data_IF_048931119019
#
_entry.id   IF_048931119019
#
_cell.length_a   1.000
_cell.length_b   1.000
_cell.length_c   1.000
_cell.angle_alpha   90.00
_cell.angle_beta   90.00
_cell.angle_gamma   90.00
#
_symmetry.space_group_name_H-M   'P 1'
#
loop_
_entity.id
_entity.type
_entity.pdbx_description
1 polymer ?
#
# COMPACT_ATOMS: atom_id res chain seq x y z
N UNK A 1 22.15 22.89 20.06
CA UNK A 1 21.48 21.93 19.36
C UNK A 1 20.38 20.82 20.19
N UNK A 2 18.80 22.09 19.52
CA UNK A 2 18.24 20.69 20.04
C UNK A 2 17.74 19.51 19.30
N UNK A 3 17.64 18.51 20.18
CA UNK A 3 17.27 16.54 19.48
C UNK A 3 16.05 17.40 19.03
N UNK A 4 15.75 17.06 17.96
CA UNK A 4 14.23 16.99 17.57
C UNK A 4 13.25 15.63 18.24
N UNK A 5 12.31 16.74 18.63
CA UNK A 5 11.30 15.38 19.62
C UNK A 5 10.42 14.95 18.10
N UNK A 6 9.93 13.64 18.71
CA UNK A 6 9.26 12.30 17.73
C UNK A 6 7.98 13.39 16.94
N UNK A 7 7.77 14.45 17.40
CA UNK A 7 6.73 14.59 16.49
C UNK A 7 6.71 15.49 15.39
N UNK A 8 7.63 16.19 15.16
CA UNK A 8 7.63 17.10 13.64
C UNK A 8 8.59 15.90 12.45
N UNK A 9 9.36 15.06 13.03
CA UNK A 9 9.71 14.29 12.02
C UNK A 9 8.72 13.49 11.50
N UNK A 10 7.59 13.23 12.27
CA UNK A 10 6.93 12.34 11.52
C UNK A 10 5.45 12.65 10.84
N UNK A 11 5.86 14.12 10.50
CA UNK A 11 4.42 14.46 9.53
C UNK A 11 5.54 14.90 8.80
N UNK A 12 4.36 15.50 7.43
CA UNK A 12 4.96 15.42 6.05
C UNK A 12 4.28 16.61 5.46
N UNK A 13 4.34 17.49 4.43
CA UNK A 13 3.35 18.34 3.95
C UNK A 13 2.98 17.67 3.06
N UNK A 14 1.89 18.58 2.14
CA UNK A 14 1.71 17.82 0.82
C UNK A 14 2.42 17.92 -0.20
N UNK A 15 3.96 18.82 -0.36
CA UNK A 15 4.73 18.88 -1.28
C UNK A 15 5.38 17.47 -1.38
N UNK A 16 5.92 16.54 0.13
CA UNK A 16 6.60 15.49 0.15
C UNK A 16 5.51 14.45 0.05
N UNK A 17 4.08 14.60 0.44
CA UNK A 17 2.83 13.81 -0.05
C UNK A 17 3.39 13.53 -1.57
N UNK A 18 3.61 14.75 -2.36
CA UNK A 18 3.53 14.66 -4.03
C UNK A 18 4.91 13.96 -4.39
N UNK A 19 5.94 14.45 -3.61
CA UNK A 19 6.92 13.72 -3.98
C UNK A 19 7.11 12.15 -3.03
N UNK A 20 6.94 11.91 -2.52
CA UNK A 20 6.92 10.62 -2.22
C UNK A 20 6.21 10.18 -3.43
N UNK A 21 4.89 9.89 -3.59
CA UNK A 21 4.52 9.65 -4.85
C UNK A 21 4.36 9.73 -6.22
N UNK A 22 5.60 10.54 -6.34
CA UNK A 22 6.13 11.17 -7.87
C UNK A 22 5.28 11.55 -8.74
N UNK A 23 4.01 12.44 -8.01
CA UNK A 23 2.84 13.27 -8.41
C UNK A 23 3.07 14.69 -8.57
N UNK A 24 2.43 14.77 -9.57
CA UNK A 24 2.71 16.65 -9.57
C UNK A 24 2.04 17.18 -8.91
N UNK A 25 2.16 18.80 -8.32
CA UNK A 25 1.15 19.45 -7.34
C UNK A 25 -0.61 19.62 -8.11
N UNK A 26 -0.71 19.33 -9.13
CA UNK A 26 -1.83 19.46 -10.13
C UNK A 26 -2.85 18.09 -9.85
N UNK A 27 -1.57 17.03 -10.02
CA UNK A 27 -2.40 15.83 -9.77
C UNK A 27 -2.95 15.35 -8.20
N UNK A 28 -1.96 15.73 -7.62
CA UNK A 28 -2.78 16.05 -5.97
C UNK A 28 -3.66 16.65 -5.78
N UNK A 29 -3.42 17.96 -6.35
CA UNK A 29 -4.71 19.24 -6.21
C UNK A 29 -6.30 18.09 -6.95
N UNK A 30 -6.11 17.57 -7.92
CA UNK A 30 -7.23 17.16 -8.42
C UNK A 30 -7.60 15.91 -7.56
N UNK A 31 -6.89 14.70 -7.05
CA UNK A 31 -7.17 13.94 -6.63
C UNK A 31 -7.83 14.53 -4.79
N UNK A 32 -7.54 15.61 -4.51
CA UNK A 32 -8.56 16.39 -3.56
C UNK A 32 -9.66 16.44 -3.60
N UNK A 33 -10.04 17.32 -5.08
CA UNK A 33 -11.19 17.45 -5.16
C UNK A 33 -11.99 16.06 -5.82
N UNK A 34 -11.74 15.55 -6.16
CA UNK A 34 -12.51 13.95 -6.66
C UNK A 34 -12.37 13.11 -5.26
N UNK A 35 -12.24 13.69 -3.75
CA UNK A 35 -12.45 12.90 -2.54
C UNK A 35 -11.24 11.49 -2.47
N UNK A 36 -9.82 11.38 -3.63
CA UNK A 36 -9.40 10.05 -3.72
C UNK A 36 -7.94 10.42 -2.93
N UNK A 37 -7.54 11.42 -2.79
CA UNK A 37 -6.16 11.87 -2.07
C UNK A 37 -6.27 11.10 -0.37
N UNK A 38 -4.93 11.47 -0.18
CA UNK A 38 -4.96 10.29 1.58
C UNK A 38 -5.56 11.45 2.14
N UNK A 39 -6.43 10.89 3.48
CA UNK A 39 -6.67 11.77 4.61
C UNK A 39 -5.38 12.63 5.31
N UNK A 40 -5.32 13.65 5.49
CA UNK A 40 -4.83 14.72 6.31
C UNK A 40 -4.73 14.03 7.92
N UNK A 41 -3.68 14.56 8.56
CA UNK A 41 -4.36 14.18 9.80
C UNK A 41 -4.52 15.21 10.68
N UNK A 42 -3.72 16.88 10.27
CA UNK A 42 -4.07 18.16 10.43
C UNK A 42 -4.84 18.83 9.00
N UNK A 43 -5.49 20.04 9.18
CA UNK A 43 -5.54 21.02 8.11
C UNK A 43 -6.69 21.64 8.14
N UNK A 44 -6.66 23.18 7.85
CA UNK A 44 -8.03 23.58 7.56
C UNK A 44 -8.65 23.47 6.12
N UNK A 45 -9.99 23.40 5.90
CA UNK A 45 -10.78 23.41 4.73
C UNK A 45 -10.24 24.68 4.07
N UNK A 46 -9.52 24.66 3.11
CA UNK A 46 -9.20 25.61 2.44
C UNK A 46 -7.71 25.28 1.19
N UNK A 47 -7.99 26.16 0.30
CA UNK A 47 -7.20 26.18 -1.01
C UNK A 47 -5.71 25.90 -0.62
N UNK A 48 -5.25 26.96 0.98
CA UNK A 48 -3.96 27.99 1.47
C UNK A 48 -3.80 26.81 2.55
N UNK A 49 -4.20 26.14 3.21
CA UNK A 49 -4.29 25.44 4.42
C UNK A 49 -2.83 24.53 4.60
N UNK A 50 -2.02 24.24 5.30
CA UNK A 50 -0.94 23.59 5.11
C UNK A 50 -1.36 21.91 5.77
N UNK A 51 -1.83 21.00 4.98
CA UNK A 51 -2.14 19.88 5.29
C UNK A 51 -1.04 19.13 6.12
N UNK A 52 -0.97 18.32 6.68
CA UNK A 52 -0.04 17.23 7.30
C UNK A 52 -0.52 16.11 7.57
N UNK A 53 0.22 15.50 6.92
CA UNK A 53 0.00 13.88 6.90
C UNK A 53 1.09 12.99 7.46
N UNK A 54 0.47 11.44 7.98
CA UNK A 54 1.96 10.71 8.66
C UNK A 54 2.13 10.25 7.65
N UNK A 55 2.88 8.56 8.11
CA UNK A 55 3.35 7.95 7.41
C UNK A 55 2.35 6.87 6.79
N UNK A 56 1.56 6.49 7.04
CA UNK A 56 0.62 6.16 6.50
C UNK A 56 -0.58 6.67 5.57
N UNK A 57 -0.57 7.95 5.32
CA UNK A 57 -1.04 8.89 4.35
C UNK A 57 0.11 8.75 2.67
N UNK A 58 1.42 9.00 3.21
CA UNK A 58 2.11 8.63 2.52
C UNK A 58 2.74 6.91 1.54
N UNK A 59 2.49 6.07 2.26
CA UNK A 59 2.29 5.11 2.48
C UNK A 59 1.05 4.68 0.90
N UNK A 60 -0.21 5.15 1.45
CA UNK A 60 -1.10 5.32 0.38
C UNK A 60 -1.05 5.92 -0.87
N UNK A 61 -0.23 7.74 -0.99
CA UNK A 61 0.28 7.81 -2.04
C UNK A 61 1.18 7.42 -2.54
N UNK A 62 2.48 6.04 -2.07
CA UNK A 62 3.32 5.94 -2.76
C UNK A 62 2.14 4.80 -3.69
N UNK A 63 1.49 4.08 -3.27
CA UNK A 63 1.00 3.04 -4.14
C UNK A 63 0.08 4.22 -4.99
N UNK A 64 -0.70 5.17 -4.72
CA UNK A 64 -1.48 5.84 -5.91
C UNK A 64 -0.30 6.05 -6.98
N UNK A 65 0.86 6.33 -6.27
CA UNK A 65 1.69 6.91 -7.82
C UNK A 65 2.75 5.74 -8.10
N UNK A 66 2.90 4.59 -7.50
CA UNK A 66 3.13 3.29 -8.04
C UNK A 66 2.09 2.51 -9.20
N UNK A 67 0.89 2.80 -9.38
CA UNK A 67 0.10 2.21 -10.12
C UNK A 67 -0.17 2.52 -11.20
N UNK A 68 0.28 4.86 -11.18
CA UNK A 68 0.14 5.53 -12.28
C UNK A 68 1.52 4.96 -13.12
N UNK A 69 2.53 5.03 -12.22
CA UNK A 69 3.92 4.77 -13.03
C UNK A 69 3.69 3.19 -13.07
N UNK A 70 2.55 2.39 -13.17
CA UNK A 70 2.84 1.37 -14.14
C UNK A 70 1.57 1.37 -15.43
N UNK A 71 0.78 2.68 -15.61
CA UNK A 71 0.84 2.68 -16.53
C UNK A 71 -1.19 2.37 -16.48
N UNK A 72 -1.62 3.02 -15.18
CA UNK A 72 -2.81 2.74 -14.74
C UNK A 72 -3.43 4.60 -15.00
N UNK A 73 -4.55 4.79 -15.30
CA UNK A 73 -5.47 5.98 -15.51
C UNK A 73 -4.96 6.38 -13.64
N UNK A 74 -4.99 7.72 -13.64
CA UNK A 74 -5.04 8.37 -12.27
C UNK A 74 -5.69 8.00 -10.99
N UNK A 75 -7.50 8.44 -11.72
CA UNK A 75 -8.36 8.09 -11.32
C UNK A 75 -8.69 6.67 -10.72
N UNK A 76 -8.17 5.37 -11.59
CA UNK A 76 -8.23 3.85 -11.20
C UNK A 76 -7.32 3.74 -10.29
N UNK A 77 -6.09 4.48 -10.92
CA UNK A 77 -4.56 3.90 -9.38
C UNK A 77 -5.15 4.92 -8.32
N UNK A 78 -6.00 5.77 -7.70
CA UNK A 78 -6.36 6.26 -6.86
C UNK A 78 -7.65 5.44 -5.75
N UNK A 79 -8.55 5.28 -6.95
CA UNK A 79 -9.50 4.21 -6.45
C UNK A 79 -9.48 2.46 -6.05
N UNK A 80 -8.56 2.26 -6.74
CA UNK A 80 -7.70 1.07 -6.02
C UNK A 80 -7.04 0.81 -4.83
N UNK A 81 -6.20 2.10 -5.25
CA UNK A 81 -5.10 2.76 -3.79
C UNK A 81 -5.83 2.84 -2.68
N UNK A 82 -7.37 3.24 -2.66
CA UNK A 82 -8.10 3.62 -1.51
C UNK A 82 -8.47 2.22 -1.35
N UNK A 83 -9.00 1.59 -1.78
CA UNK A 83 -9.56 0.43 -1.40
C UNK A 83 -8.73 -0.58 -1.00
N UNK A 84 -7.48 -0.87 -1.72
CA UNK A 84 -6.60 -1.79 -0.88
C UNK A 84 -6.19 -0.92 0.76
N UNK A 85 -6.06 0.26 0.70
CA UNK A 85 -5.81 0.81 2.53
C UNK A 85 -6.90 0.96 3.60
N UNK A 86 -7.92 0.81 2.85
CA UNK A 86 -9.17 1.11 3.54
C UNK A 86 -8.88 -0.80 4.03
N UNK A 87 -8.99 -1.78 3.27
CA UNK A 87 -9.39 -3.30 3.56
C UNK A 87 -7.78 -3.66 4.53
N UNK A 88 -6.45 -3.23 4.02
CA UNK A 88 -5.40 -3.49 4.58
C UNK A 88 -5.29 -2.75 5.75
N UNK A 89 -5.71 -1.57 6.39
CA UNK A 89 -6.11 -0.75 7.14
C UNK A 89 -6.81 -1.27 8.17
N UNK A 90 -8.08 -1.82 7.99
CA UNK A 90 -8.96 -2.98 8.91
C UNK A 90 -8.29 -3.93 9.49
N UNK A 91 -7.60 -4.87 8.71
CA UNK A 91 -6.96 -5.88 8.71
C UNK A 91 -6.09 -5.64 9.36
N UNK A 92 -5.06 -5.00 9.50
CA UNK A 92 -3.38 -4.84 9.85
C UNK A 92 -2.63 -3.49 10.21
N UNK A 93 -4.13 -2.57 10.27
CA UNK A 93 -3.91 -1.01 10.31
C UNK A 93 -3.44 -0.04 9.62
N UNK A 94 -2.40 -0.50 8.91
CA UNK A 94 -2.01 0.43 7.47
C UNK A 94 -1.68 -0.72 6.39
N UNK A 95 -1.20 -0.08 4.93
CA UNK A 95 -0.58 -0.98 4.10
C UNK A 95 0.63 -1.35 4.58
N UNK A 96 1.02 -2.37 4.15
CA UNK A 96 2.22 -3.76 4.66
C UNK A 96 3.94 -3.09 3.86
N UNK A 97 4.15 -2.39 4.75
CA UNK A 97 5.53 -1.72 3.90
C UNK A 97 6.67 -2.81 4.39
N UNK A 98 6.55 -3.77 4.85
CA UNK A 98 7.44 -4.85 5.73
C UNK A 98 8.12 -4.36 6.69
N UNK A 99 8.52 -3.04 6.79
CA UNK A 99 9.26 -2.46 7.76
C UNK A 99 9.79 -3.28 9.10
N UNK A 100 8.21 -3.89 9.57
CA UNK A 100 8.11 -4.12 11.02
C UNK A 100 8.59 -5.07 10.78
N UNK A 101 8.68 -6.30 10.07
CA UNK A 101 9.44 -7.61 9.95
C UNK A 101 10.79 -7.25 10.16
N UNK A 102 11.68 -6.54 9.11
CA UNK A 102 12.71 -5.62 9.23
C UNK A 102 13.32 -5.33 10.79
N UNK A 103 12.23 -4.18 11.64
CA UNK A 103 12.64 -4.35 12.65
C UNK A 103 12.92 -4.81 13.64
N UNK A 104 12.26 -6.29 13.67
CA UNK A 104 12.31 -7.47 14.24
C UNK A 104 13.44 -8.36 14.15
N UNK A 105 13.96 -8.12 12.92
CA UNK A 105 15.32 -9.14 12.61
C UNK A 105 16.30 -8.29 12.96
N UNK A 106 16.69 -7.27 13.34
CA UNK A 106 17.15 -6.05 13.75
C UNK A 106 17.28 -5.57 15.59
N UNK A 107 16.28 -7.04 16.38
CA UNK A 107 16.31 -6.46 17.24
C UNK A 107 17.15 -4.91 18.20
N UNK A 108 18.51 -5.53 17.85
CA UNK A 108 19.83 -5.02 18.66
C UNK A 108 19.90 -3.40 18.35
N UNK A 109 19.13 -3.49 16.84
CA UNK A 109 19.30 -1.68 16.76
C UNK A 109 17.91 -1.10 17.53
N UNK A 110 17.04 -1.63 17.85
CA UNK A 110 15.70 -1.00 18.45
C UNK A 110 15.27 -1.41 20.30
N UNK A 111 16.43 -2.30 20.51
CA UNK A 111 16.81 -2.91 22.28
C UNK A 111 16.67 -1.99 23.23
N UNK A 112 17.29 -1.03 22.70
CA UNK A 112 17.44 0.41 23.70
C UNK A 112 16.11 1.58 23.91
N UNK A 113 15.22 1.08 23.48
CA UNK A 113 13.95 1.66 23.68
C UNK A 113 12.68 1.63 24.16
N UNK A 114 12.57 0.68 24.74
CA UNK A 114 12.01 -0.03 25.48
C UNK A 114 11.03 -0.69 25.63
N UNK A 115 10.11 -1.45 25.75
CA UNK A 115 9.33 -2.41 25.44
C UNK A 115 7.69 -1.82 24.85
N UNK A 116 8.07 -0.41 25.28
CA UNK A 116 6.62 0.20 24.30
C UNK A 116 7.05 1.52 23.44
N UNK A 117 8.21 1.22 23.04
CA UNK A 117 8.78 1.48 21.80
C UNK A 117 8.19 0.79 20.72
N UNK A 118 6.39 1.07 20.49
CA UNK A 118 5.70 0.35 19.63
C UNK A 118 6.22 1.02 18.27
N UNK A 119 7.21 -0.10 17.60
CA UNK A 119 7.44 0.17 16.01
C UNK A 119 6.03 0.63 15.27
N UNK A 120 5.74 2.05 15.42
CA UNK A 120 3.99 1.88 14.69
C UNK A 120 4.51 2.81 13.52
N UNK A 121 5.06 3.42 13.47
CA UNK A 121 5.59 4.36 12.36
C UNK A 121 6.91 3.50 11.79
N UNK A 122 6.01 3.44 10.48
CA UNK A 122 6.90 2.66 9.08
C UNK A 122 7.78 3.83 8.49
N UNK A 123 7.69 5.15 8.53
CA UNK A 123 8.72 6.17 8.12
C UNK A 123 9.65 6.09 9.25
N UNK A 124 9.80 6.39 10.40
CA UNK A 124 10.70 6.27 11.55
C UNK A 124 11.61 4.74 11.36
N UNK A 125 10.99 3.73 11.24
CA UNK A 125 11.69 2.71 11.29
C UNK A 125 12.43 2.22 9.91
N UNK A 126 12.27 2.57 8.78
CA UNK A 126 12.51 3.20 7.77
C UNK A 126 14.19 4.05 8.00
N UNK A 127 14.00 5.06 8.65
CA UNK A 127 15.11 6.34 8.46
C UNK A 127 15.84 5.62 9.50
N UNK A 128 15.64 4.66 10.82
CA UNK A 128 16.42 3.85 11.39
C UNK A 128 17.14 2.95 10.77
N UNK A 129 16.61 2.15 10.15
CA UNK A 129 17.61 1.01 9.10
C UNK A 129 18.17 1.15 8.16
N UNK A 130 18.31 2.38 7.43
CA UNK A 130 19.05 3.16 6.65
C UNK A 130 20.29 3.78 7.11
N UNK A 131 20.43 4.28 8.13
CA UNK A 131 20.93 4.77 9.09
C UNK A 131 21.58 4.10 9.97
N UNK A 132 21.12 2.69 10.16
CA UNK A 132 21.70 2.01 11.57
C UNK A 132 22.21 0.49 11.35
N UNK A 133 22.03 0.15 10.03
CA UNK A 133 22.19 -0.79 9.38
C UNK A 133 23.16 -1.02 7.86
N UNK A 134 24.58 -1.52 8.39
CA UNK A 134 25.26 -1.60 6.82
C UNK A 134 24.88 -1.76 5.80
N UNK A 135 24.36 -3.11 5.72
CA UNK A 135 23.63 -3.94 4.52
C UNK A 135 22.59 -3.43 4.34
N UNK A 136 21.93 -3.02 4.76
CA UNK A 136 20.22 -2.49 4.42
C UNK A 136 20.18 -2.05 2.84
N UNK A 137 19.67 -2.54 2.36
CA UNK A 137 19.36 -2.31 0.68
C UNK A 137 17.65 -1.92 0.80
N UNK A 138 17.13 -0.49 0.86
CA UNK A 138 16.33 0.16 0.84
C UNK A 138 15.54 -0.05 -0.75
N UNK A 139 16.21 -0.15 -1.85
CA UNK A 139 15.49 -0.57 -3.03
C UNK A 139 15.41 -1.80 -3.43
N UNK A 140 15.56 -2.40 -2.88
CA UNK A 140 15.47 -4.31 -3.15
C UNK A 140 14.44 -4.93 -2.69
N UNK A 141 13.44 -5.28 -3.58
CA UNK A 141 12.49 -6.24 -3.01
C UNK A 141 12.87 -7.85 -1.93
N UNK A 142 12.28 -7.47 -0.71
CA UNK A 142 12.40 -8.18 0.27
C UNK A 142 11.37 -9.55 0.89
N UNK A 143 12.03 -10.45 0.95
CA UNK A 143 11.41 -11.69 1.39
C UNK A 143 9.73 -11.06 1.88
N UNK A 144 8.71 -11.19 1.91
CA UNK A 144 7.60 -11.13 2.49
C UNK A 144 6.91 -9.68 2.09
N UNK A 145 7.47 -9.14 1.04
CA UNK A 145 7.34 -7.98 0.45
C UNK A 145 5.36 -8.34 -0.15
N UNK A 146 4.22 -7.31 -0.06
CA UNK A 146 3.16 -7.51 -0.53
C UNK A 146 3.94 -6.90 -2.09
N UNK A 147 2.91 -8.25 -2.74
CA UNK A 147 3.01 -7.63 -4.60
C UNK A 147 1.60 -7.57 -4.97
N UNK A 148 1.30 -6.49 -5.86
CA UNK A 148 -0.10 -6.58 -6.67
C UNK A 148 0.28 -7.18 -7.98
N UNK A 149 -0.72 -8.03 -8.41
CA UNK A 149 -1.10 -8.48 -9.70
C UNK A 149 -1.94 -8.00 -10.07
N UNK A 150 -1.83 -7.70 -11.36
CA UNK A 150 -3.52 -6.98 -12.18
C UNK A 150 -3.26 -7.22 -13.78
N UNK A 151 -3.95 -8.22 -13.62
CA UNK A 151 -4.47 -9.22 -14.90
C UNK A 151 -5.24 -8.46 -15.69
N UNK A 152 -4.81 -8.09 -17.17
CA UNK A 152 -5.52 -7.80 -18.56
C UNK A 152 -6.29 -6.01 -17.73
N UNK A 153 -6.09 -5.23 -16.61
CA UNK A 153 -6.16 -4.15 -16.36
C UNK A 153 -7.55 -4.35 -15.35
N UNK A 154 -7.71 -5.68 -15.12
CA UNK A 154 -9.45 -5.73 -14.79
C UNK A 154 -9.07 -6.25 -13.46
N UNK A 155 -8.80 -7.49 -12.93
CA UNK A 155 -8.51 -9.11 -11.95
C UNK A 155 -7.37 -8.81 -11.14
N UNK A 156 -7.60 -8.03 -9.85
CA UNK A 156 -6.58 -7.81 -9.28
C UNK A 156 -6.47 -8.90 -8.24
N UNK A 157 -5.20 -8.80 -7.86
CA UNK A 157 -4.28 -10.69 -7.09
C UNK A 157 -3.36 -9.75 -6.35
N UNK A 158 -3.54 -10.47 -4.67
CA UNK A 158 -2.07 -10.06 -3.61
C UNK A 158 -1.34 -11.13 -3.59
N UNK A 159 -0.38 -11.22 -3.69
CA UNK A 159 0.71 -12.48 -3.78
C UNK A 159 1.88 -12.12 -2.59
N UNK A 160 2.87 -13.03 -2.00
CA UNK A 160 4.09 -12.36 -0.86
C UNK A 160 5.53 -12.94 -1.87
N UNK A 161 6.23 -11.63 -1.96
CA UNK A 161 7.43 -11.68 -2.99
C UNK A 161 8.46 -12.89 -1.67
N UNK A 162 9.11 -13.86 -2.45
CA UNK A 162 10.02 -14.50 -1.79
C UNK A 162 9.31 -15.73 -0.81
N UNK A 163 7.95 -15.21 -1.09
CA UNK A 163 7.46 -16.88 -0.22
C UNK A 163 6.63 -17.60 -0.74
N UNK A 164 7.05 -18.92 -0.33
CA UNK A 164 5.99 -20.09 -1.07
C UNK A 164 4.41 -20.56 0.11
N UNK A 165 4.40 -19.21 0.50
CA UNK A 165 3.19 -19.79 1.39
C UNK A 165 1.91 -19.72 0.51
N UNK A 166 1.25 -20.68 0.17
CA UNK A 166 -0.23 -20.68 -0.13
C UNK A 166 -0.84 -20.08 0.90
N UNK A 167 -2.14 -19.46 -0.03
CA UNK A 167 -2.87 -18.32 0.96
C UNK A 167 -3.86 -19.27 0.81
N UNK A 168 -5.13 -19.76 1.80
CA UNK A 168 -6.11 -20.19 2.01
C UNK A 168 -7.30 -19.93 1.86
N UNK A 169 -7.71 -20.38 0.68
CA UNK A 169 -9.17 -19.92 0.22
C UNK A 169 -10.04 -20.31 1.15
N UNK A 170 -11.30 -19.89 1.63
CA UNK A 170 -12.22 -19.91 2.41
C UNK A 170 -13.49 -20.94 1.41
N UNK A 171 -13.13 -20.65 -0.07
CA UNK A 171 -14.14 -21.70 -0.78
C UNK A 171 -13.23 -22.96 -1.67
N UNK A 172 -11.63 -22.45 -1.37
CA UNK A 172 -11.10 -23.95 -1.98
C UNK A 172 -10.14 -24.82 -0.98
N UNK A 173 -10.46 -25.96 -1.25
CA UNK A 173 -9.81 -27.36 -0.12
C UNK A 173 -8.26 -26.90 -0.74
N UNK A 174 -7.89 -26.33 -1.68
CA UNK A 174 -6.06 -26.24 -1.92
C UNK A 174 -5.50 -25.03 -1.41
N UNK A 175 -4.33 -24.82 -1.33
CA UNK A 175 -3.68 -23.42 -1.55
C UNK A 175 -3.35 -22.66 -2.64
N UNK A 176 -3.54 -21.80 -2.76
CA UNK A 176 -3.28 -20.43 -3.95
C UNK A 176 -1.92 -19.61 -3.58
N UNK A 177 -1.39 -19.08 -5.07
CA UNK A 177 -0.01 -18.91 -5.35
C UNK A 177 -0.40 -16.75 -4.93
N UNK A 178 -2.02 -16.76 -5.39
CA UNK A 178 -2.73 -15.00 -5.12
C UNK A 178 -3.65 -15.65 -4.52
N UNK A 179 -4.24 -14.41 -3.84
CA UNK A 179 -5.45 -14.36 -3.40
C UNK A 179 -5.86 -13.30 -4.45
N UNK A 180 -7.45 -14.07 -4.91
CA UNK A 180 -8.29 -12.86 -5.24
C UNK A 180 -8.76 -11.63 -4.20
N UNK A 181 -8.64 -10.38 -4.71
CA UNK A 181 -9.07 -8.94 -3.67
C UNK A 181 -9.80 -8.46 -4.68
N UNK A 182 -9.43 -7.68 -6.01
CA UNK A 182 -10.48 -6.73 -6.31
C UNK A 182 -10.80 -7.00 -7.61
N UNK A 183 -12.07 -6.56 -8.38
CA UNK A 183 -12.30 -6.58 -9.73
C UNK A 183 -12.44 -4.79 -10.22
N UNK A 184 -11.46 -4.29 -11.34
CA UNK A 184 -12.00 -2.62 -11.94
C UNK A 184 -12.48 -3.04 -13.29
N UNK A 185 -13.72 -2.56 -12.83
CA UNK A 185 -15.23 -2.31 -13.90
C UNK A 185 -15.13 -0.84 -14.48
N UNK A 186 -15.22 -0.54 -15.74
CA UNK A 186 -14.79 0.59 -16.31
C UNK A 186 -13.43 1.24 -16.71
N UNK A 187 -13.78 2.69 -16.61
CA UNK A 187 -12.34 3.75 -17.19
C UNK A 187 -12.94 4.92 -16.88
N UNK A 188 -11.68 5.82 -16.44
CA UNK A 188 -11.98 7.24 -16.20
C UNK A 188 -12.66 7.53 -15.06
N UNK A 189 -13.64 8.51 -15.28
CA UNK A 189 -14.60 8.89 -13.71
C UNK A 189 -15.64 7.74 -13.57
N UNK A 190 -16.29 6.66 -14.15
CA UNK A 190 -17.15 5.73 -14.36
C UNK A 190 -16.28 4.28 -13.97
N UNK A 191 -14.98 4.49 -13.32
CA UNK A 191 -14.06 2.98 -12.65
C UNK A 191 -15.05 3.28 -11.41
N UNK A 192 -14.90 1.66 -11.00
CA UNK A 192 -15.84 0.98 -9.76
C UNK A 192 -14.64 0.01 -9.33
N UNK A 193 -14.31 -0.10 -8.49
CA UNK A 193 -13.34 -1.53 -7.82
C UNK A 193 -13.82 -1.84 -6.76
N UNK A 194 -14.38 -2.64 -7.50
CA UNK A 194 -15.24 -4.27 -6.39
C UNK A 194 -14.76 -5.29 -5.74
N UNK A 195 -15.06 -5.27 -4.37
CA UNK A 195 -13.99 -6.49 -3.66
C UNK A 195 -14.77 -7.58 -3.82
N UNK A 196 -13.82 -9.07 -3.97
CA UNK A 196 -14.52 -9.75 -4.06
C UNK A 196 -15.34 -10.34 -3.24
N UNK A 197 -15.30 -10.03 -1.90
CA UNK A 197 -16.10 -10.18 -0.91
C UNK A 197 -17.60 -9.35 -1.38
N UNK A 198 -17.98 -7.98 -1.77
CA UNK A 198 -19.20 -7.41 -2.39
C UNK A 198 -19.36 -8.36 -3.58
N UNK A 199 -18.60 -8.42 -4.80
CA UNK A 199 -19.08 -9.29 -5.57
C UNK A 199 -19.62 -10.72 -5.12
N UNK A 200 -19.32 -11.76 -4.34
CA UNK A 200 -19.92 -12.57 -3.48
C UNK A 200 -21.08 -12.40 -2.67
N UNK A 201 -21.41 -11.04 -1.77
CA UNK A 201 -22.17 -10.66 -1.18
C UNK A 201 -22.18 -10.86 -0.08
N UNK A 202 -21.85 -12.52 0.92
CA UNK A 202 -21.57 -12.49 1.89
C UNK A 202 -20.86 -14.07 2.24
N UNK A 203 -19.98 -13.96 3.29
CA UNK A 203 -18.79 -15.13 3.16
C UNK A 203 -19.46 -15.81 4.71
N UNK A 204 -20.73 -15.81 5.35
CA UNK A 204 -21.28 -16.66 6.18
C UNK A 204 -21.94 -17.28 4.81
N UNK A 205 -20.96 -18.79 5.10
CA UNK A 205 -21.59 -19.96 4.07
C UNK A 205 -22.55 -20.24 4.71
N UNK A 206 -22.44 -20.93 6.53
CA UNK A 206 -23.02 -20.63 7.04
C UNK A 206 -25.31 -20.84 6.77
N UNK A 207 -25.24 -19.24 6.72
CA UNK A 207 -26.54 -18.96 5.91
C UNK A 207 -26.64 -19.07 5.46
N UNK A 208 -25.19 -18.37 3.80
CA UNK A 208 -25.80 -18.48 2.45
C UNK A 208 -24.97 -19.20 1.50
N UNK A 209 -25.07 -20.64 1.59
CA UNK A 209 -24.38 -21.99 1.25
C UNK A 209 -23.85 -21.64 -0.29
N UNK A 210 -25.32 -21.27 -1.05
CA UNK A 210 -24.90 -21.15 -2.61
C UNK A 210 -23.81 -19.88 -2.48
N UNK A 211 -23.57 -18.99 -1.82
CA UNK A 211 -22.00 -18.32 -1.93
C UNK A 211 -20.62 -18.92 -1.40
N UNK A 212 -20.49 -19.81 -1.08
CA UNK A 212 -19.81 -20.61 -1.05
C UNK A 212 -18.95 -21.32 -2.93
N UNK A 213 -20.37 -21.65 -3.21
CA UNK A 213 -20.06 -22.39 -4.97
C UNK A 213 -19.75 -20.81 -5.61
N UNK A 214 -20.80 -19.59 -5.30
CA UNK A 214 -19.82 -18.47 -6.40
C UNK A 214 -18.74 -17.75 -5.80
N UNK A 215 -18.18 -17.81 -4.36
CA UNK A 215 -16.66 -17.62 -4.21
C UNK A 215 -15.81 -18.54 -4.82
N UNK A 216 -16.54 -20.22 -4.98
CA UNK A 216 -15.58 -21.12 -5.56
C UNK A 216 -15.16 -20.18 -6.91
N UNK A 217 -16.14 -20.27 -8.01
CA UNK A 217 -16.56 -19.51 -9.05
C UNK A 217 -15.36 -18.91 -9.86
N UNK A 218 -15.57 -17.66 -8.77
CA UNK A 218 -15.04 -16.39 -8.71
C UNK A 218 -13.66 -16.44 -8.62
N UNK A 219 -13.51 -17.24 -7.54
CA UNK A 219 -11.51 -17.37 -7.04
C UNK A 219 -11.25 -18.23 -8.32
N UNK A 220 -11.41 -19.55 -9.15
CA UNK A 220 -10.96 -19.86 -10.35
C UNK A 220 -11.14 -19.12 -11.30
N UNK A 221 -12.13 -18.03 -11.63
CA UNK A 221 -12.24 -16.85 -12.91
C UNK A 221 -10.67 -16.14 -12.84
N UNK A 222 -10.61 -15.72 -11.76
CA UNK A 222 -9.71 -14.62 -11.22
C UNK A 222 -8.11 -15.12 -11.46
N UNK A 223 -7.98 -16.63 -10.81
CA UNK A 223 -6.70 -17.05 -11.20
C UNK A 223 -7.09 -17.62 -12.29
N UNK A 224 -7.53 -18.30 -13.33
CA UNK A 224 -7.47 -18.20 -14.65
C UNK A 224 -7.35 -16.78 -15.37
N UNK A 225 -7.64 -15.92 -15.35
CA UNK A 225 -7.49 -14.76 -15.74
C UNK A 225 -6.65 -14.05 -15.63
N UNK A 226 -6.07 -14.54 -14.50
CA UNK A 226 -4.28 -14.23 -14.38
C UNK A 226 -3.08 -15.17 -15.16
N UNK A 227 -3.84 -16.47 -15.06
CA UNK A 227 -2.95 -17.55 -15.81
C UNK A 227 -2.78 -16.81 -17.32
N UNK A 228 -4.28 -16.71 -18.00
CA UNK A 228 -4.28 -16.23 -19.69
C UNK A 228 -4.23 -15.00 -19.99
N UNK A 229 -3.73 -13.97 -19.13
CA UNK A 229 -3.37 -12.51 -18.70
C UNK A 229 -2.66 -12.21 -20.36
N UNK A 230 -3.15 -11.50 -21.22
CA UNK A 230 -2.86 -10.52 -22.31
C UNK A 230 -1.19 -9.55 -21.83
N UNK A 231 -1.62 -9.02 -20.53
CA UNK A 231 -0.94 -7.80 -19.64
C UNK A 231 -1.08 -8.60 -18.23
N UNK A 232 0.00 -8.57 -18.21
CA UNK A 232 0.18 -8.72 -16.20
C UNK A 232 0.85 -8.19 -16.04
N UNK A 233 0.25 -6.82 -15.13
CA UNK A 233 1.03 -5.67 -14.38
C UNK A 233 1.57 -6.29 -12.98
N UNK A 234 3.07 -5.99 -12.39
CA UNK A 234 3.36 -6.79 -11.18
C UNK A 234 3.89 -5.41 -10.22
N UNK A 235 3.03 -5.11 -9.43
CA UNK A 235 3.67 -4.38 -8.29
C UNK A 235 4.03 -4.33 -6.94
N UNK A 236 5.17 -3.96 -6.58
CA UNK A 236 5.47 -4.53 -5.14
C UNK A 236 4.98 -3.42 -4.24
N UNK A 237 4.08 -3.35 -3.45
CA UNK A 237 3.57 -2.60 -2.40
C UNK A 237 4.54 -2.68 -1.57
N UNK A 238 5.09 -2.95 -0.81
CA UNK A 238 5.59 -2.36 0.33
C UNK A 238 7.37 -1.98 -0.37
N UNK A 239 7.73 -2.00 -1.50
CA UNK A 239 8.77 -1.48 -2.47
C UNK A 239 8.53 -0.05 -2.72
N UNK A 240 7.18 -0.16 -3.25
CA UNK A 240 6.66 1.23 -3.45
C UNK A 240 6.69 2.07 -2.42
N UNK A 241 6.04 1.98 -1.18
CA UNK A 241 6.60 2.35 -0.07
C UNK A 241 7.69 2.71 0.24
N UNK A 242 8.91 2.07 0.46
CA UNK A 242 9.99 2.15 1.20
C UNK A 242 10.73 3.03 0.20
N UNK A 243 10.78 2.81 -1.39
CA UNK A 243 10.87 3.69 -2.20
C UNK A 243 10.72 5.28 -1.71
N UNK A 244 9.27 5.52 -1.56
CA UNK A 244 8.36 6.64 -1.21
C UNK A 244 8.97 7.64 0.03
N UNK A 245 9.57 6.84 0.54
CA UNK A 245 10.03 6.99 2.46
C UNK A 245 11.54 7.65 1.56
N UNK A 246 12.36 6.38 1.19
CA UNK A 246 13.79 7.28 0.94
C UNK A 246 13.73 8.40 0.06
N UNK A 247 12.69 8.75 -0.94
CA UNK A 247 12.66 9.81 -1.46
C UNK A 247 12.35 11.07 -0.75
N UNK A 248 11.92 11.03 0.36
CA UNK A 248 11.30 11.68 1.41
C UNK A 248 12.12 12.13 2.21
N UNK A 249 13.16 11.14 2.80
CA UNK A 249 14.13 11.16 3.47
C UNK A 249 15.22 12.14 2.54
N UNK A 250 15.50 11.61 2.03
CA UNK A 250 16.73 12.37 0.75
C UNK A 250 15.93 14.03 0.73
N UNK A 251 14.56 14.76 0.72
CA UNK A 251 14.36 15.57 0.83
C UNK A 251 14.78 16.10 2.30
N UNK A 252 14.56 15.27 2.86
CA UNK A 252 14.52 16.22 4.46
C UNK A 252 16.45 16.22 4.61
N UNK A 253 17.05 15.30 4.13
CA UNK A 253 18.38 15.57 4.05
C UNK A 253 19.02 17.02 3.72
N UNK A 254 19.90 17.64 4.78
CA UNK A 254 20.44 18.75 4.84
C UNK A 254 20.80 18.75 2.88
N UNK A 255 21.16 19.58 2.26
CA UNK A 255 21.67 19.40 1.33
C UNK A 255 23.48 19.59 1.36
N UNK A 256 23.48 18.79 1.26
CA UNK A 256 25.39 18.87 1.37
C UNK A 256 25.76 19.70 0.77
N UNK A 257 26.67 20.44 1.57
CA UNK A 257 26.99 21.72 1.25
C UNK A 257 28.46 21.43 0.35
#
# INVERSE_FOLDING_TARGET
MGRPTKGSELQFTSRELGRAADLTVRNIGFLYEEGLAPAPIHGDVGRGGHRLYNSVSLAHAALIGALHLAGFELLVAARLAAALSDDFGAIYGKLHSNLQDQARSHRSLFSGLGAKAVLDDDFWIYSRLVDGVADYRPDVAQRGDVLLEIADHEYVLTASYGSKVKMLSPALNEGMDANPEYRIVGRGADVEVISIVDEVGSLDFEIYPENRAHMRNLTLEYLAARENAVALTRLNVSLAIRNAFGRVLKERAPLAA
#
